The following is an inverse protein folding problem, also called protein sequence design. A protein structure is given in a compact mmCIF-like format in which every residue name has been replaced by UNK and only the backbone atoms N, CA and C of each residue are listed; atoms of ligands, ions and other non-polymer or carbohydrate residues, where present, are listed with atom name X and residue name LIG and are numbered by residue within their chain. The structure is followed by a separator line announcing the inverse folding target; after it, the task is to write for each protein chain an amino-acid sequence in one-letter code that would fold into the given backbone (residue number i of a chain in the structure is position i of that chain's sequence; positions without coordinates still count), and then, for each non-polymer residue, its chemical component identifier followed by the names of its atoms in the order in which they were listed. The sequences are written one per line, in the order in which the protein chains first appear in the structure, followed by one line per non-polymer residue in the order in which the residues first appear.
data_IF_234919541344
#
_entry.id   IF_234919541344
#
_cell.length_a   1.000
_cell.length_b   1.000
_cell.length_c   1.000
_cell.angle_alpha   90.00
_cell.angle_beta   90.00
_cell.angle_gamma   90.00
#
_symmetry.space_group_name_H-M   'P 1'
#
loop_
_entity.id
_entity.type
_entity.pdbx_description
1 polymer ?
#
# COMPACT_ATOMS: atom_id res chain seq x y z
N UNK A 1 1.96 -2.28 18.02
CA UNK A 1 2.77 -2.69 16.89
C UNK A 1 4.39 -2.89 16.53
N UNK A 2 5.27 -2.35 16.83
CA UNK A 2 7.03 -2.93 16.68
C UNK A 2 7.16 -4.15 17.47
N UNK A 3 6.82 -4.97 18.12
CA UNK A 3 7.15 -6.20 18.50
C UNK A 3 6.20 -7.46 17.72
N UNK A 4 5.21 -7.12 17.21
CA UNK A 4 4.75 -7.55 15.84
C UNK A 4 5.15 -7.23 14.51
N UNK A 5 5.20 -6.26 14.31
CA UNK A 5 6.16 -6.27 12.82
C UNK A 5 7.79 -6.55 12.97
N UNK A 6 8.20 -6.31 14.10
CA UNK A 6 9.63 -6.89 14.19
C UNK A 6 9.28 -8.59 14.20
N UNK A 7 8.94 -9.28 15.09
CA UNK A 7 8.45 -10.88 14.75
C UNK A 7 8.29 -11.15 13.67
N UNK A 8 7.24 -10.47 12.69
CA UNK A 8 6.76 -10.87 11.26
C UNK A 8 8.61 -10.57 10.18
N UNK A 9 9.04 -9.83 10.52
CA UNK A 9 10.06 -9.13 9.65
C UNK A 9 11.29 -10.23 10.09
N UNK A 10 11.22 -10.79 11.10
CA UNK A 10 12.63 -11.85 11.68
C UNK A 10 12.16 -13.22 11.23
N UNK A 11 10.65 -13.54 10.87
CA UNK A 11 10.35 -14.84 10.35
C UNK A 11 10.35 -14.60 8.66
N UNK A 12 10.56 -13.54 8.23
CA UNK A 12 10.62 -13.68 6.75
C UNK A 12 12.66 -13.83 6.44
N UNK A 13 12.64 -13.13 7.25
CA UNK A 13 14.37 -12.98 7.58
C UNK A 13 15.11 -14.21 7.47
N UNK A 14 14.56 -15.02 8.39
CA UNK A 14 15.01 -16.38 8.69
C UNK A 14 15.12 -17.50 7.67
N UNK A 15 13.46 -17.25 6.84
CA UNK A 15 13.50 -18.02 6.10
C UNK A 15 13.53 -17.26 5.02
N UNK A 16 14.65 -16.33 4.24
CA UNK A 16 14.73 -15.61 3.19
C UNK A 16 14.08 -15.25 2.38
N UNK A 17 12.91 -14.70 2.14
CA UNK A 17 11.71 -14.58 1.84
C UNK A 17 12.35 -13.04 1.29
N UNK A 18 13.04 -12.86 1.85
CA UNK A 18 13.35 -11.04 1.24
C UNK A 18 14.04 -11.31 -0.35
N UNK A 19 13.92 -10.35 -1.36
CA UNK A 19 14.38 -10.47 -2.77
C UNK A 19 16.18 -10.16 -2.27
N UNK A 20 16.45 -9.06 -0.77
CA UNK A 20 17.97 -9.42 -0.81
C UNK A 20 18.41 -10.41 -0.49
N UNK A 21 17.57 -11.14 -0.47
CA UNK A 21 17.98 -12.82 0.65
C UNK A 21 18.19 -14.25 -0.62
N UNK A 22 17.32 -13.11 -1.82
CA UNK A 22 17.03 -14.49 -2.80
C UNK A 22 15.33 -15.20 -2.95
N UNK A 23 14.67 -14.29 -1.74
CA UNK A 23 13.31 -14.80 -1.90
C UNK A 23 12.15 -13.73 -2.78
N UNK A 24 11.17 -14.00 -2.75
CA UNK A 24 9.98 -13.53 -3.73
C UNK A 24 9.69 -11.74 -3.17
N UNK A 25 10.03 -11.35 -2.09
CA UNK A 25 9.73 -10.10 -1.40
C UNK A 25 10.40 -9.17 -1.70
N UNK A 26 9.78 -8.59 -2.78
CA UNK A 26 10.34 -7.45 -3.29
C UNK A 26 9.82 -5.89 -2.55
N UNK A 27 8.70 -5.88 -1.69
CA UNK A 27 8.89 -4.52 -0.83
C UNK A 27 8.07 -5.38 0.33
N UNK A 28 8.01 -4.28 1.01
CA UNK A 28 6.74 -4.34 2.23
C UNK A 28 6.16 -2.94 2.72
N UNK A 29 4.73 -2.85 2.85
CA UNK A 29 3.94 -2.03 3.28
C UNK A 29 4.55 -1.70 5.26
N UNK A 30 4.75 -0.45 5.29
CA UNK A 30 4.96 0.23 7.03
C UNK A 30 3.25 0.77 7.13
N UNK A 31 3.27 -0.80 8.28
CA UNK A 31 1.80 -1.21 8.67
C UNK A 31 1.97 -0.64 10.32
N UNK A 32 1.20 -0.20 11.26
CA UNK A 32 0.70 -0.15 12.72
C UNK A 32 -0.70 -0.56 12.96
N UNK A 33 -0.69 -1.73 13.92
CA UNK A 33 -1.51 -2.42 14.54
C UNK A 33 -2.84 -1.87 15.45
N UNK A 34 -4.16 -2.32 15.82
CA UNK A 34 -4.79 -3.10 16.25
C UNK A 34 -5.69 -3.55 15.89
N UNK A 35 -6.44 -4.89 16.18
CA UNK A 35 -6.29 -6.08 15.49
C UNK A 35 -6.56 -6.62 14.21
N UNK A 36 -5.77 -6.48 13.51
CA UNK A 36 -6.25 -6.59 11.77
C UNK A 36 -6.20 -5.35 11.13
N UNK A 37 -4.72 -5.64 10.49
CA UNK A 37 -3.95 -4.27 9.36
C UNK A 37 -3.64 -3.25 10.17
N UNK A 38 -2.45 -3.08 9.56
CA UNK A 38 -1.13 -2.33 10.45
C UNK A 38 -1.11 -1.44 9.13
N UNK A 39 -1.39 -0.06 9.82
CA UNK A 39 -1.40 1.33 8.30
C UNK A 39 -1.21 1.24 7.18
N UNK A 40 -2.59 1.25 6.78
CA UNK A 40 -3.15 1.66 5.09
C UNK A 40 -4.09 2.86 5.21
N UNK A 41 -3.79 3.40 4.50
CA UNK A 41 -4.50 4.84 4.11
C UNK A 41 -4.57 6.04 5.33
N UNK A 42 -3.67 6.06 6.23
CA UNK A 42 -3.70 6.71 7.49
C UNK A 42 -4.13 8.38 7.32
N UNK A 43 -3.53 8.81 6.18
CA UNK A 43 -3.69 10.29 5.48
C UNK A 43 -5.36 10.65 6.05
N UNK A 44 -6.42 9.66 5.60
CA UNK A 44 -7.77 9.88 5.56
C UNK A 44 -8.06 10.02 7.46
N UNK A 45 -7.39 9.54 8.41
CA UNK A 45 -7.63 9.63 9.81
C UNK A 45 -6.70 10.37 10.45
N UNK A 46 -5.40 11.10 9.96
CA UNK A 46 -4.06 11.57 10.49
C UNK A 46 -5.05 12.98 10.87
N UNK A 47 -5.72 13.90 9.70
CA UNK A 47 -6.13 14.96 10.66
C UNK A 47 -6.82 15.18 11.89
N UNK A 48 -7.25 14.23 12.00
CA UNK A 48 -8.34 14.46 13.62
C UNK A 48 -7.20 14.29 14.49
N UNK A 49 -5.75 13.54 14.59
CA UNK A 49 -4.72 13.31 14.98
C UNK A 49 -3.88 14.71 15.56
N UNK A 50 -3.99 15.59 14.29
CA UNK A 50 -3.26 17.23 14.20
C UNK A 50 -1.61 16.26 14.66
N UNK A 51 -0.99 16.92 15.00
CA UNK A 51 0.36 16.93 15.41
C UNK A 51 0.98 15.41 15.66
N UNK A 52 0.19 14.47 16.62
CA UNK A 52 0.40 13.40 16.67
C UNK A 52 0.59 12.59 15.80
N UNK A 53 -0.77 12.93 14.60
CA UNK A 53 -0.72 11.47 14.02
C UNK A 53 0.69 11.69 13.17
N UNK A 54 1.00 13.42 12.11
CA UNK A 54 2.23 13.06 11.62
C UNK A 54 3.74 12.85 12.22
N UNK A 55 3.26 12.91 14.14
CA UNK A 55 4.73 12.39 14.48
C UNK A 55 4.66 10.55 14.61
N UNK A 56 3.32 10.02 14.49
CA UNK A 56 3.41 8.69 14.58
C UNK A 56 3.66 8.14 13.27
N UNK A 57 3.22 8.74 12.25
CA UNK A 57 3.96 8.55 10.79
C UNK A 57 5.28 8.85 10.16
N UNK A 58 5.64 9.56 11.15
CA UNK A 58 7.42 9.76 11.18
C UNK A 58 7.53 8.49 12.32
N UNK A 59 7.47 8.12 13.42
CA UNK A 59 7.77 7.07 14.15
C UNK A 59 7.43 5.63 13.35
N UNK A 60 6.72 5.67 12.80
CA UNK A 60 6.07 4.43 11.91
C UNK A 60 7.27 3.86 11.18
N UNK A 61 7.09 4.78 10.29
CA UNK A 61 8.50 4.93 8.96
C UNK A 61 9.17 4.60 9.67
N UNK A 62 10.28 5.40 10.29
CA UNK A 62 11.91 5.51 11.18
C UNK A 62 11.75 3.95 11.78
N UNK A 63 10.71 3.53 12.38
CA UNK A 63 10.91 1.91 13.04
C UNK A 63 10.48 1.10 11.75
N UNK A 64 10.16 1.27 10.52
CA UNK A 64 10.41 0.26 9.32
C UNK A 64 11.63 0.05 8.53
N UNK A 65 12.13 1.20 8.46
CA UNK A 65 13.89 1.39 8.12
C UNK A 65 14.90 0.79 9.20
N UNK A 66 14.64 1.10 10.18
CA UNK A 66 15.41 0.29 11.44
C UNK A 66 15.53 -0.81 11.03
N UNK A 67 14.22 -2.18 10.65
CA UNK A 67 14.34 -3.51 10.26
C UNK A 67 15.31 -3.78 9.17
N UNK A 68 15.76 -3.10 8.75
CA UNK A 68 16.69 -3.33 7.57
C UNK A 68 16.16 -4.31 7.03
N UNK A 69 15.46 -4.62 6.30
CA UNK A 69 15.10 -5.85 5.18
C UNK A 69 15.87 -5.76 3.98
N UNK A 70 16.06 -4.63 3.31
CA UNK A 70 16.89 -4.15 2.47
C UNK A 70 15.71 -4.12 1.05
N UNK A 71 14.94 -4.40 1.46
CA UNK A 71 13.78 -3.94 0.19
C UNK A 71 12.81 -2.52 0.26
N UNK A 72 12.71 -2.38 -0.47
CA UNK A 72 12.14 -0.48 -0.29
C UNK A 72 10.46 -0.95 0.62
N UNK A 73 10.41 0.17 1.59
CA UNK A 73 8.93 0.46 2.38
C UNK A 73 8.07 1.24 1.40
N UNK A 74 6.88 0.78 1.51
CA UNK A 74 5.66 1.57 0.94
C UNK A 74 4.47 2.17 2.09
N UNK A 75 4.08 3.00 1.81
CA UNK A 75 2.47 3.96 2.80
C UNK A 75 1.39 3.87 1.54
N UNK A 76 0.84 3.54 1.60
CA UNK A 76 -0.47 4.12 0.85
C UNK A 76 -1.14 4.84 1.49
N UNK A 77 -1.79 6.06 0.27
CA UNK A 77 -2.63 7.27 0.72
C UNK A 77 -1.69 7.99 1.60
N UNK A 78 -0.39 7.82 2.02
CA UNK A 78 0.13 9.05 3.02
C UNK A 78 1.33 9.83 2.31
N UNK A 79 0.82 10.97 2.32
CA UNK A 79 1.31 12.08 1.15
C UNK A 79 2.76 12.67 1.81
N UNK A 80 2.59 12.61 3.11
CA UNK A 80 3.74 13.06 3.54
C UNK A 80 4.55 11.73 4.12
N UNK A 81 4.98 10.54 3.49
CA UNK A 81 5.56 9.71 3.61
C UNK A 81 7.01 9.88 3.63
N UNK A 82 7.39 9.64 4.79
CA UNK A 82 8.83 9.85 5.19
C UNK A 82 10.59 9.15 4.11
N UNK A 83 11.12 9.74 3.83
CA UNK A 83 12.13 9.23 3.14
C UNK A 83 12.92 8.02 4.02
N UNK A 84 13.28 6.98 3.66
CA UNK A 84 13.12 6.74 1.98
C UNK A 84 12.12 5.87 1.94
N UNK A 85 10.72 6.11 2.02
CA UNK A 85 9.33 5.42 2.61
C UNK A 85 9.20 5.78 0.73
N UNK A 86 8.13 4.99 0.39
CA UNK A 86 7.28 5.35 -1.36
C UNK A 86 5.89 5.42 -0.68
N UNK A 87 5.68 6.69 -0.87
CA UNK A 87 4.15 6.90 -1.05
C UNK A 87 3.44 6.14 -2.03
N UNK A 88 2.07 5.33 -2.23
CA UNK A 88 1.66 4.97 -3.25
C UNK A 88 0.03 5.53 -2.93
N UNK A 89 -0.52 5.09 -4.39
CA UNK A 89 -2.07 5.59 -4.42
C UNK A 89 -2.98 4.17 -4.27
N UNK A 90 -4.23 4.37 -3.83
CA UNK A 90 -5.45 3.75 -3.94
C UNK A 90 -6.40 3.99 -4.36
N UNK A 91 -7.43 3.21 -5.50
CA UNK A 91 -8.50 3.96 -5.86
C UNK A 91 -8.67 2.80 -7.10
N UNK A 92 -9.77 3.65 -7.74
CA UNK A 92 -10.42 3.37 -9.50
C UNK A 92 -9.40 4.14 -10.51
N UNK A 93 -8.81 4.95 -10.26
CA UNK A 93 -8.24 5.95 -11.53
C UNK A 93 -7.39 6.50 -10.67
N UNK A 94 -6.27 5.65 -10.35
CA UNK A 94 -4.92 6.62 -9.78
C UNK A 94 -4.65 7.39 -10.87
N UNK A 95 -4.12 7.36 -12.18
CA UNK A 95 -3.95 7.82 -13.12
C UNK A 95 -4.43 9.56 -12.89
N UNK A 96 -5.63 9.45 -12.59
CA UNK A 96 -6.36 10.85 -12.66
C UNK A 96 -6.29 11.65 -11.08
N UNK A 97 -6.04 10.74 -9.57
CA UNK A 97 -6.09 10.63 -8.41
C UNK A 97 -5.04 11.17 -7.82
N UNK A 98 -4.02 10.26 -8.31
CA UNK A 98 -2.67 10.44 -7.80
C UNK A 98 -2.36 11.85 -8.17
N UNK A 99 -2.04 12.34 -7.09
CA UNK A 99 -0.70 13.91 -7.05
C UNK A 99 0.61 13.42 -7.64
N UNK A 100 1.16 12.04 -7.81
CA UNK A 100 2.20 11.81 -7.55
C UNK A 100 3.12 11.51 -6.52
N UNK A 101 4.12 11.07 -6.47
CA UNK A 101 5.19 10.38 -5.24
C UNK A 101 5.57 11.93 -5.06
N UNK A 102 5.93 11.61 -3.79
CA UNK A 102 5.95 12.74 -2.67
C UNK A 102 7.17 13.05 -2.86
N UNK A 103 8.46 12.89 -3.29
CA UNK A 103 9.74 13.36 -4.60
C UNK A 103 10.19 12.66 -5.81
N UNK A 104 11.00 13.59 -6.69
CA UNK A 104 11.02 13.13 -7.99
C UNK A 104 12.01 11.50 -8.17
N UNK A 105 12.33 11.31 -7.39
CA UNK A 105 13.19 9.94 -7.20
C UNK A 105 12.50 8.84 -6.68
N UNK A 106 11.37 9.27 -6.18
CA UNK A 106 10.75 7.96 -6.09
C UNK A 106 9.44 7.66 -7.35
N UNK A 107 9.61 6.12 -7.35
CA UNK A 107 8.66 5.58 -8.49
C UNK A 107 6.61 5.81 -7.94
N UNK A 108 5.92 6.41 -8.95
CA UNK A 108 4.80 5.99 -8.72
C UNK A 108 3.81 4.67 -8.80
N UNK A 109 3.46 4.10 -7.77
CA UNK A 109 3.25 2.71 -7.51
C UNK A 109 1.53 2.76 -6.76
N UNK A 110 1.01 2.01 -7.65
CA UNK A 110 -0.72 1.90 -7.25
C UNK A 110 -0.65 0.21 -6.86
N UNK A 111 -1.26 1.06 -5.08
CA UNK A 111 -1.02 -0.27 -4.64
C UNK A 111 -2.69 -1.36 -4.21
N UNK A 112 -3.36 -0.67 -5.06
CA UNK A 112 -5.19 -0.94 -4.88
C UNK A 112 -5.59 -0.24 -6.24
N UNK A 113 -5.42 -1.22 -6.86
CA UNK A 113 -6.24 -0.79 -8.33
C UNK A 113 -7.60 -1.79 -7.71
N UNK A 114 -9.11 -1.19 -7.37
CA UNK A 114 -10.50 -1.62 -6.78
C UNK A 114 -10.85 -2.80 -7.84
N UNK A 115 -11.13 -3.54 -8.07
CA UNK A 115 -11.57 -4.83 -9.29
C UNK A 115 -13.05 -4.45 -8.85
N UNK A 116 -13.66 -4.69 -7.80
CA UNK A 116 -14.97 -4.55 -7.54
C UNK A 116 -15.43 -4.02 -5.97
N UNK A 117 -16.44 -3.87 -5.37
CA UNK A 117 -16.94 -3.50 -4.17
C UNK A 117 -17.28 -3.99 -3.61
N UNK A 118 -16.88 -4.31 -1.77
CA UNK A 118 -17.02 -5.41 -1.06
C UNK A 118 -18.76 -5.43 -0.68
N UNK A 119 -19.26 -6.81 -1.03
CA UNK A 119 -20.94 -6.79 -0.50
C UNK A 119 -21.46 -6.62 0.56
N UNK A 120 -22.15 -5.85 1.04
CA UNK A 120 -22.73 -5.55 2.14
C UNK A 120 -24.31 -5.85 2.12
N UNK A 121 -24.68 -6.93 3.18
CA UNK A 121 -25.74 -7.80 3.37
C UNK A 121 -26.87 -6.47 3.32
N UNK A 122 -27.93 -6.68 2.37
CA UNK A 122 -29.10 -6.23 1.73
C UNK A 122 -28.29 -5.02 0.69
N UNK A 123 -27.41 -4.78 0.21
CA UNK A 123 -27.17 -3.78 -0.93
C UNK A 123 -27.18 -4.63 -2.19
N UNK A 124 -27.13 -4.33 -3.38
CA UNK A 124 -27.13 -4.73 -4.75
C UNK A 124 -25.45 -4.44 -4.82
N UNK A 125 -24.79 -5.86 -5.30
CA UNK A 125 -23.48 -6.16 -5.47
C UNK A 125 -22.74 -5.06 -6.92
N UNK A 126 -22.51 -4.57 -6.34
CA UNK A 126 -21.31 -3.26 -7.42
C UNK A 126 -20.34 -4.09 -8.06
N UNK A 127 -20.08 -3.90 -9.33
CA UNK A 127 -19.19 -4.82 -11.05
C UNK A 127 -18.55 -3.75 -11.44
N UNK A 128 -17.27 -4.15 -11.55
CA UNK A 128 -16.71 -2.65 -12.07
C UNK A 128 -16.25 -3.80 -13.51
N UNK A 129 -16.72 -3.01 -14.56
CA UNK A 129 -16.30 -4.11 -15.68
C UNK A 129 -14.75 -4.26 -16.35
N UNK A 130 -14.38 -4.97 -16.86
CA UNK A 130 -13.08 -5.49 -17.54
C UNK A 130 -11.96 -3.99 -18.37
N UNK A 131 -13.60 -4.04 -19.00
CA UNK A 131 -13.03 -2.22 -19.94
C UNK A 131 -12.50 -1.07 -19.27
N UNK A 132 -13.15 -0.92 -18.11
CA UNK A 132 -12.69 0.23 -17.61
C UNK A 132 -11.62 0.08 -16.28
N UNK A 133 -11.52 -1.65 -16.15
CA UNK A 133 -10.04 -1.81 -15.49
C UNK A 133 -9.18 -1.81 -16.83
N UNK A 134 -9.27 -2.14 -17.48
CA UNK A 134 -8.22 -2.10 -18.90
C UNK A 134 -7.68 -0.54 -19.21
N UNK A 135 -8.58 0.39 -19.06
CA UNK A 135 -8.68 1.56 -19.50
C UNK A 135 -7.68 2.31 -18.30
N UNK A 136 -8.15 2.23 -17.22
CA UNK A 136 -7.55 2.85 -15.87
C UNK A 136 -6.07 1.98 -15.85
N UNK A 137 -5.85 1.30 -15.97
CA UNK A 137 -4.44 0.67 -16.30
C UNK A 137 -3.61 1.29 -16.86
N UNK A 138 -3.76 1.08 -18.12
CA UNK A 138 -3.34 1.55 -19.68
C UNK A 138 -3.38 3.06 -19.20
N UNK A 139 -4.21 4.17 -19.10
CA UNK A 139 -3.70 5.39 -18.29
C UNK A 139 -2.75 5.82 -17.31
N UNK A 140 -2.30 5.10 -16.64
CA UNK A 140 -1.55 4.85 -15.14
C UNK A 140 -0.70 4.59 -16.09
N UNK A 141 -0.16 3.46 -16.52
CA UNK A 141 1.47 3.20 -17.74
C UNK A 141 1.44 4.38 -18.63
N UNK A 142 0.39 5.31 -19.05
CA UNK A 142 0.66 6.16 -20.19
C UNK A 142 1.64 7.29 -18.92
N UNK A 143 1.26 7.75 -17.87
CA UNK A 143 1.29 8.77 -17.13
C UNK A 143 2.25 8.27 -16.11
N UNK A 144 3.75 7.65 -16.59
CA UNK A 144 4.69 7.55 -15.94
C UNK A 144 4.22 6.55 -14.80
N UNK A 145 2.87 5.90 -14.25
CA UNK A 145 2.63 4.55 -13.55
C UNK A 145 3.89 3.59 -14.31
N UNK A 146 4.80 2.96 -12.34
CA UNK A 146 5.49 1.64 -12.92
C UNK A 146 5.23 0.79 -12.25
N UNK A 147 4.11 0.29 -11.01
CA UNK A 147 3.42 -0.63 -10.82
C UNK A 147 1.73 -0.54 -10.48
N UNK A 148 0.91 -1.74 -10.95
CA UNK A 148 -0.22 -1.78 -9.99
C UNK A 148 -0.45 -2.99 -9.54
N UNK A 149 -1.12 -3.14 -8.51
CA UNK A 149 -1.87 -4.03 -7.86
C UNK A 149 -3.46 -4.22 -8.21
N UNK A 150 -3.99 -5.17 -8.21
CA UNK A 150 -5.54 -5.58 -8.46
C UNK A 150 -5.95 -6.15 -7.03
N UNK A 151 -7.07 -4.85 -6.65
CA UNK A 151 -7.37 -5.57 -4.97
C UNK A 151 -8.90 -5.78 -5.59
N UNK A 152 -9.60 -6.79 -5.39
CA UNK A 152 -9.02 -8.30 -5.44
C UNK A 152 -8.75 -8.99 -6.75
N UNK A 153 -7.40 -10.09 -6.46
CA UNK A 153 -7.54 -10.45 -8.20
C UNK A 153 -8.68 -11.73 -8.09
N UNK A 154 -8.91 -12.52 -6.91
CA UNK A 154 -9.39 -13.64 -6.73
C UNK A 154 -10.58 -13.11 -6.16
N UNK A 155 -11.58 -13.23 -6.69
CA UNK A 155 -13.05 -13.17 -5.82
C UNK A 155 -13.28 -14.42 -5.86
N UNK A 156 -13.71 -15.47 -3.96
CA UNK A 156 -14.65 -16.34 -3.77
C UNK A 156 -15.85 -16.20 -4.05
N UNK A 157 -15.98 -16.62 -5.59
CA UNK A 157 -17.28 -16.98 -5.62
C UNK A 157 -17.93 -18.32 -4.72
N UNK A 158 -17.78 -18.16 -3.68
CA UNK A 158 -18.88 -19.34 -3.21
C UNK A 158 -20.12 -19.86 -4.00
N UNK A 159 -20.13 -20.58 -4.88
CA UNK A 159 -20.54 -21.37 -5.49
C UNK A 159 -21.30 -22.60 -4.79
#
# INVERSE_FOLDING_TARGET
MRKFVRMIVDMFKREKLYASQGGPIIMSQVSSHRPYQIENEYANVERAFKDSGSRYIQWAGNMAERLKTRVPWIMCKQIDAPDPLINTCNGRHCADTFLGPNKPYKPSLWTENWTSHYTVFGEPSYYRTAEDIAYSVARWFARNGTHVNYYMVSHTHCQ
#
